data_IF_018736724124
#
_entry.id   IF_018736724124
#
_cell.length_a   1.000
_cell.length_b   1.000
_cell.length_c   1.000
_cell.angle_alpha   90.00
_cell.angle_beta   90.00
_cell.angle_gamma   90.00
#
_symmetry.space_group_name_H-M   'P 1'
#
loop_
_entity.id
_entity.type
_entity.pdbx_description
1 polymer ?
#
# COMPACT_ATOMS: atom_id res chain seq x y z
N UNK A 1 -5.77 19.52 -62.04
CA UNK A 1 -4.94 20.17 -60.69
C UNK A 1 -5.23 19.19 -59.90
N UNK A 2 -4.46 18.15 -59.60
CA UNK A 2 -5.22 17.14 -58.14
C UNK A 2 -4.47 17.01 -57.23
N UNK A 3 -5.25 17.64 -56.01
CA UNK A 3 -4.73 16.89 -54.59
C UNK A 3 -3.91 18.06 -54.21
N UNK A 4 -4.28 18.68 -52.78
CA UNK A 4 -4.29 17.81 -51.58
C UNK A 4 -5.54 17.82 -50.83
N UNK A 5 -6.35 16.62 -50.04
CA UNK A 5 -7.10 17.00 -49.07
C UNK A 5 -6.28 16.77 -47.93
N UNK A 6 -5.72 17.67 -47.26
CA UNK A 6 -4.81 17.66 -45.63
C UNK A 6 -5.80 17.10 -44.46
N UNK A 7 -5.87 16.07 -44.42
CA UNK A 7 -5.82 15.63 -42.85
C UNK A 7 -6.81 16.53 -41.95
N UNK A 8 -7.74 15.62 -42.63
CA UNK A 8 -8.91 15.79 -41.14
C UNK A 8 -8.83 14.68 -40.25
N UNK A 9 -7.80 13.95 -39.80
CA UNK A 9 -7.35 12.98 -38.89
C UNK A 9 -8.45 12.95 -38.03
N UNK A 10 -9.60 12.17 -37.23
CA UNK A 10 -10.35 12.87 -36.49
C UNK A 10 -10.20 12.71 -34.92
N UNK A 11 -10.47 13.61 -33.92
CA UNK A 11 -10.47 13.69 -32.92
C UNK A 11 -10.64 12.34 -31.98
N UNK A 12 -11.01 11.51 -32.64
CA UNK A 12 -11.87 10.24 -32.26
C UNK A 12 -10.58 9.12 -32.61
N UNK A 13 -9.76 8.95 -33.67
CA UNK A 13 -9.09 8.25 -33.85
C UNK A 13 -8.01 8.63 -32.98
N UNK A 14 -6.97 10.05 -32.59
CA UNK A 14 -6.50 10.59 -31.80
C UNK A 14 -6.60 9.71 -30.27
N UNK A 15 -8.25 10.12 -30.03
CA UNK A 15 -8.53 9.74 -28.41
C UNK A 15 -8.38 7.63 -28.73
N UNK A 16 -8.74 7.26 -29.58
CA UNK A 16 -8.59 5.74 -29.72
C UNK A 16 -7.15 5.82 -29.64
N UNK A 17 -6.41 6.41 -30.57
CA UNK A 17 -5.06 5.33 -30.32
C UNK A 17 -4.39 6.05 -29.05
N UNK A 18 -4.72 7.16 -28.29
CA UNK A 18 -4.13 7.21 -26.56
C UNK A 18 -4.56 6.33 -25.78
N UNK A 19 -5.92 5.43 -26.53
CA UNK A 19 -6.75 4.63 -24.97
C UNK A 19 -5.87 3.50 -25.52
N UNK A 20 -5.76 3.07 -26.81
CA UNK A 20 -4.86 1.72 -27.53
C UNK A 20 -3.20 1.80 -26.87
N UNK A 21 -2.68 3.13 -26.64
CA UNK A 21 -1.47 3.34 -26.08
C UNK A 21 -1.44 2.97 -24.58
N UNK A 22 -2.73 3.64 -23.58
CA UNK A 22 -2.46 3.20 -22.60
C UNK A 22 -3.04 1.37 -21.98
N UNK A 23 -3.62 0.63 -23.02
CA UNK A 23 -3.68 -0.72 -22.94
C UNK A 23 -2.26 -1.21 -23.55
N UNK A 24 -1.81 -0.91 -24.05
CA UNK A 24 -0.60 -1.66 -24.84
C UNK A 24 0.68 -1.19 -24.34
N UNK A 25 1.03 -0.64 -22.93
CA UNK A 25 2.01 0.19 -22.40
C UNK A 25 1.77 -1.51 -21.30
N UNK A 26 3.59 -1.81 -21.30
CA UNK A 26 3.65 -3.17 -20.41
C UNK A 26 3.83 -2.55 -19.09
N UNK A 27 2.91 -3.50 -18.21
CA UNK A 27 2.93 -2.87 -16.85
C UNK A 27 4.17 -3.25 -16.93
N UNK A 28 4.96 -2.51 -16.32
CA UNK A 28 6.32 -2.59 -15.75
C UNK A 28 5.80 -3.02 -14.39
N UNK A 29 6.26 -4.80 -14.02
CA UNK A 29 6.19 -4.91 -12.95
C UNK A 29 7.96 -4.65 -12.22
N UNK A 30 7.77 -3.65 -11.29
CA UNK A 30 8.58 -3.23 -10.80
C UNK A 30 9.21 -4.10 -9.60
N UNK A 31 10.29 -4.46 -9.65
CA UNK A 31 11.05 -4.92 -8.47
C UNK A 31 10.75 -4.98 -6.88
N UNK A 32 10.21 -6.05 -6.60
CA UNK A 32 9.95 -6.50 -5.45
C UNK A 32 10.94 -6.33 -4.78
N UNK A 33 10.62 -6.32 -3.06
CA UNK A 33 11.41 -7.17 -2.06
C UNK A 33 10.81 -7.75 -0.96
N UNK A 34 11.26 -9.22 -0.66
CA UNK A 34 10.42 -9.54 0.14
C UNK A 34 11.30 -9.48 1.44
N UNK A 35 10.12 -9.02 2.43
CA UNK A 35 10.61 -8.78 3.97
C UNK A 35 10.18 -9.60 4.84
N UNK A 36 11.31 -10.34 5.67
CA UNK A 36 10.43 -11.87 6.36
C UNK A 36 10.41 -10.82 8.18
N UNK A 37 9.48 -11.33 8.74
CA UNK A 37 9.26 -10.19 9.94
C UNK A 37 8.43 -11.30 10.83
N UNK A 38 9.85 -11.54 11.57
CA UNK A 38 9.21 -12.95 12.56
C UNK A 38 9.30 -12.83 14.39
N UNK A 39 8.19 -13.18 14.86
CA UNK A 39 7.84 -12.72 15.91
C UNK A 39 8.60 -13.63 16.99
N UNK A 40 9.59 -13.55 17.93
CA UNK A 40 10.21 -14.17 18.49
C UNK A 40 9.72 -14.10 20.19
N UNK A 41 8.80 -12.98 20.32
CA UNK A 41 8.36 -13.13 21.80
C UNK A 41 7.20 -14.12 22.10
N UNK A 42 7.54 -13.94 23.35
CA UNK A 42 6.48 -15.16 23.98
C UNK A 42 4.79 -14.04 24.21
N UNK A 43 4.38 -13.76 23.46
CA UNK A 43 3.22 -12.84 23.67
C UNK A 43 2.80 -12.54 21.95
N UNK A 44 2.23 -12.13 21.35
CA UNK A 44 1.60 -11.58 20.01
C UNK A 44 2.33 -10.17 19.65
N UNK A 45 2.87 -9.70 18.47
CA UNK A 45 2.77 -8.28 18.52
C UNK A 45 1.70 -8.02 17.21
N UNK A 46 1.52 -6.42 16.85
CA UNK A 46 0.75 -5.94 15.58
C UNK A 46 2.07 -5.51 14.72
N UNK A 47 3.04 -5.77 13.61
CA UNK A 47 3.65 -4.78 12.80
C UNK A 47 2.79 -3.85 12.41
N UNK A 48 3.15 -2.93 12.44
CA UNK A 48 2.60 -1.89 11.44
C UNK A 48 4.07 -1.03 10.58
N UNK A 49 3.34 -0.73 9.45
CA UNK A 49 4.22 0.06 8.30
C UNK A 49 3.28 1.36 8.23
N UNK A 50 4.35 2.15 8.17
CA UNK A 50 4.14 3.61 7.04
C UNK A 50 5.00 4.24 6.11
N UNK A 51 4.80 4.36 4.99
CA UNK A 51 5.46 4.76 4.07
C UNK A 51 6.09 6.29 3.95
N UNK A 52 7.09 6.64 3.55
CA UNK A 52 7.28 7.83 3.35
C UNK A 52 6.46 8.69 2.30
N UNK A 53 6.43 9.91 2.15
CA UNK A 53 5.40 10.45 1.02
C UNK A 53 6.06 10.15 -0.46
N UNK A 54 4.44 9.59 -1.28
CA UNK A 54 5.17 9.00 -2.41
C UNK A 54 5.50 7.69 -2.33
N UNK A 55 5.56 6.65 -1.16
CA UNK A 55 5.69 5.38 -1.41
C UNK A 55 4.00 4.67 -0.91
N UNK A 56 4.03 3.41 -1.73
CA UNK A 56 3.15 2.64 -1.27
C UNK A 56 2.98 2.06 0.06
N UNK A 57 1.68 2.03 0.65
CA UNK A 57 1.43 1.27 1.74
C UNK A 57 1.61 -0.24 1.43
N UNK A 58 2.07 -0.65 2.34
CA UNK A 58 2.57 -2.26 2.35
C UNK A 58 2.09 -2.99 3.54
N UNK A 59 1.65 -4.52 3.37
CA UNK A 59 1.09 -5.31 4.69
C UNK A 59 0.06 -4.32 4.91
N UNK A 60 -1.01 -3.68 3.84
CA UNK A 60 -1.99 -3.05 4.18
C UNK A 60 -1.43 -2.46 5.95
N UNK A 61 -1.16 -1.78 5.89
CA UNK A 61 -0.61 -1.02 7.29
C UNK A 61 0.12 -1.29 8.39
N UNK A 62 -0.83 -2.73 8.54
CA UNK A 62 -0.39 -3.71 10.07
C UNK A 62 -1.66 -5.01 10.03
N UNK A 63 -0.95 -6.23 10.40
CA UNK A 63 -1.08 -7.01 10.82
C UNK A 63 -0.69 -7.45 11.85
N UNK A 64 -1.66 -8.43 12.19
CA UNK A 64 -1.25 -9.58 13.45
C UNK A 64 -0.56 -10.80 13.47
N UNK A 65 0.62 -10.93 14.39
CA UNK A 65 1.69 -12.04 14.38
C UNK A 65 1.54 -12.59 15.60
N UNK A 66 1.39 -13.60 15.53
CA UNK A 66 1.40 -14.34 16.77
C UNK A 66 2.61 -15.15 17.58
N UNK A 67 3.32 -15.46 18.45
CA UNK A 67 4.09 -16.04 19.12
C UNK A 67 4.62 -16.96 18.07
N UNK A 68 5.94 -16.62 18.42
CA UNK A 68 6.75 -18.14 17.31
C UNK A 68 6.71 -18.05 15.65
N UNK A 69 5.48 -17.28 15.19
CA UNK A 69 5.34 -17.01 13.83
C UNK A 69 6.18 -16.26 13.27
N UNK A 70 5.85 -16.15 11.69
CA UNK A 70 6.62 -15.17 10.58
C UNK A 70 5.74 -14.79 9.69
N UNK A 71 5.92 -14.10 9.07
CA UNK A 71 4.98 -13.56 7.91
C UNK A 71 6.39 -12.84 6.88
N UNK A 72 6.04 -12.83 5.88
CA UNK A 72 6.87 -12.09 4.61
C UNK A 72 5.88 -11.33 3.98
N UNK A 73 6.47 -10.09 3.97
CA UNK A 73 5.71 -8.72 3.38
C UNK A 73 6.44 -8.43 2.06
N UNK A 74 5.47 -8.12 0.95
CA UNK A 74 6.52 -7.69 -0.50
C UNK A 74 6.17 -6.18 -0.08
N UNK A 75 7.34 -5.22 -0.74
CA UNK A 75 7.31 -4.43 -0.65
C UNK A 75 8.02 -3.60 -2.18
N UNK A 76 8.12 -2.39 -2.58
CA UNK A 76 8.91 -1.99 -3.66
C UNK A 76 10.02 -2.16 -4.04
N UNK A 77 10.91 -2.41 -4.55
CA UNK A 77 12.25 -1.93 -4.52
C UNK A 77 13.08 -0.89 -3.74
N UNK A 78 12.50 0.04 -4.65
CA UNK A 78 12.83 1.71 -3.94
C UNK A 78 11.84 2.10 -2.61
N UNK A 79 11.01 0.66 -2.19
CA UNK A 79 9.66 1.29 -1.02
C UNK A 79 10.90 2.12 0.64
N UNK A 80 10.48 3.34 0.54
CA UNK A 80 11.27 4.26 1.82
C UNK A 80 10.04 4.59 2.81
N UNK A 81 10.18 3.70 3.88
CA UNK A 81 9.31 3.81 5.22
C UNK A 81 9.66 3.60 6.36
N UNK A 82 8.67 2.76 7.63
CA UNK A 82 8.80 2.80 8.98
C UNK A 82 8.18 1.15 8.96
N UNK A 83 8.81 0.13 9.64
CA UNK A 83 8.45 -0.68 9.93
C UNK A 83 8.30 -1.16 11.65
N UNK A 84 7.75 -0.75 12.82
CA UNK A 84 7.22 -1.37 14.01
C UNK A 84 6.57 -2.25 14.67
N UNK A 85 6.92 -3.20 15.85
CA UNK A 85 5.82 -3.65 16.25
C UNK A 85 5.19 -3.38 17.33
N UNK A 86 3.51 -3.30 17.51
CA UNK A 86 2.85 -3.11 18.78
C UNK A 86 2.94 -4.13 19.46
N UNK A 87 2.34 -3.68 20.63
CA UNK A 87 2.23 -4.83 21.86
C UNK A 87 0.68 -4.34 22.98
N UNK A 88 0.38 -5.17 23.25
CA UNK A 88 -0.99 -4.92 23.79
C UNK A 88 -1.94 -4.23 23.00
N UNK A 89 -2.47 -4.42 22.43
CA UNK A 89 -3.61 -4.17 21.40
C UNK A 89 -4.65 -4.96 21.51
N UNK A 90 -5.88 -3.80 21.75
CA UNK A 90 -7.14 -4.29 21.33
C UNK A 90 -7.92 -2.87 19.99
N UNK A 91 -8.22 -4.10 19.03
CA UNK A 91 -8.87 -3.07 18.22
C UNK A 91 -10.81 -3.11 18.54
N UNK A 92 -11.16 -2.32 18.98
CA UNK A 92 -12.66 -2.19 19.13
C UNK A 92 -13.24 -1.83 17.77
N UNK A 93 -14.28 -2.22 17.56
CA UNK A 93 -15.20 -1.77 16.18
C UNK A 93 -15.36 0.05 15.88
N UNK A 94 -14.74 0.73 15.84
CA UNK A 94 -15.02 2.23 15.65
C UNK A 94 -16.37 2.67 15.21
N UNK A 95 -17.57 2.30 15.76
CA UNK A 95 -18.52 3.09 14.98
C UNK A 95 -18.79 5.01 15.40
N UNK A 96 -18.78 5.30 14.77
CA UNK A 96 -19.37 6.62 14.69
C UNK A 96 -18.18 7.48 14.52
N UNK A 97 -18.58 8.32 14.43
CA UNK A 97 -17.81 10.57 13.73
C UNK A 97 -17.37 11.23 15.26
N UNK A 98 -17.72 10.66 16.51
CA UNK A 98 -16.63 11.11 17.89
C UNK A 98 -16.20 10.85 17.66
N UNK A 99 -15.05 11.98 17.07
CA UNK A 99 -13.22 11.23 17.21
C UNK A 99 -12.62 11.21 18.72
N UNK A 100 -13.31 10.84 19.37
CA UNK A 100 -12.02 10.79 20.60
C UNK A 100 -11.28 9.65 20.48
N UNK A 101 -9.54 9.99 19.97
CA UNK A 101 -8.84 9.67 19.90
C UNK A 101 -8.56 8.51 20.87
N UNK A 102 -8.21 7.40 20.80
CA UNK A 102 -8.14 6.32 21.49
C UNK A 102 -7.04 5.22 21.09
N UNK A 103 -6.08 5.00 21.99
CA UNK A 103 -4.76 4.07 21.72
C UNK A 103 -5.27 3.06 21.63
N UNK A 104 -5.40 1.91 20.33
CA UNK A 104 -5.48 0.82 20.47
C UNK A 104 -4.51 -0.57 21.38
N UNK A 105 -3.22 0.27 21.04
CA UNK A 105 -1.86 -0.36 21.38
C UNK A 105 -1.58 0.18 22.66
N UNK A 106 -0.84 -0.36 23.46
CA UNK A 106 0.04 -0.02 24.88
C UNK A 106 0.95 0.66 24.12
N UNK A 107 1.91 0.14 23.30
CA UNK A 107 3.34 0.75 22.56
C UNK A 107 3.20 1.06 21.09
N UNK A 108 3.72 1.54 20.48
CA UNK A 108 4.07 1.93 18.99
C UNK A 108 2.46 2.16 18.70
N UNK A 109 1.57 2.29 19.17
CA UNK A 109 0.25 2.71 18.13
C UNK A 109 -0.07 3.30 17.07
N UNK A 110 -0.78 3.74 16.51
CA UNK A 110 -1.26 4.49 15.55
C UNK A 110 -2.69 4.73 14.73
N UNK A 111 -2.80 5.51 16.13
CA UNK A 111 -4.10 6.31 16.04
C UNK A 111 -5.17 5.47 16.01
N UNK A 112 -4.82 4.13 16.75
CA UNK A 112 -5.90 2.68 17.47
C UNK A 112 -6.21 2.22 15.97
N UNK A 113 -5.42 2.65 15.21
CA UNK A 113 -5.83 1.69 13.69
C UNK A 113 -5.24 0.37 13.31
N UNK A 114 -6.07 -0.52 13.26
CA UNK A 114 -4.95 -1.56 12.80
C UNK A 114 -3.99 -1.07 11.38
N UNK A 115 -4.75 -1.28 10.61
CA UNK A 115 -4.67 -0.58 8.96
C UNK A 115 -5.07 0.34 9.07
#
# INVERSE_FOLDING_TARGET
ITMPTIMRLPLLAIFLQSLLWHLFLPRVKGHTVSILISNKCPFPIWPATAPKTGHAVIADGGFYLGSGHSSLIQAPWDWSGRIWARTGCHFEARQGSNLTWQPACQTGDCDGRLA
#
